data_IF_971659192645
#
_entry.id   IF_971659192645
#
_cell.length_a   1.000
_cell.length_b   1.000
_cell.length_c   1.000
_cell.angle_alpha   90.00
_cell.angle_beta   90.00
_cell.angle_gamma   90.00
#
_symmetry.space_group_name_H-M   'P 1'
#
loop_
_entity.id
_entity.type
_entity.pdbx_description
1 polymer ?
#
# COMPACT_ATOMS: atom_id res chain seq x y z
N UNK A 1 10.48 -24.13 8.54
CA UNK A 1 10.12 -22.79 8.31
C UNK A 1 10.84 -21.68 8.47
N UNK A 2 10.36 -20.48 8.22
CA UNK A 2 11.07 -19.27 9.10
C UNK A 2 10.92 -19.47 10.85
N UNK A 3 11.79 -18.70 11.04
CA UNK A 3 11.69 -18.33 12.24
C UNK A 3 10.27 -17.89 13.07
N UNK A 4 9.45 -18.24 14.49
CA UNK A 4 8.41 -17.81 13.91
C UNK A 4 8.76 -16.00 14.97
N UNK A 5 9.79 -15.27 15.20
CA UNK A 5 10.48 -14.36 15.64
C UNK A 5 10.56 -13.20 14.50
N UNK A 6 10.12 -13.77 13.24
CA UNK A 6 10.66 -13.13 12.05
C UNK A 6 9.11 -12.16 11.58
N UNK A 7 9.11 -10.75 11.46
CA UNK A 7 8.14 -9.86 11.41
C UNK A 7 8.20 -10.24 9.58
N UNK A 8 6.43 -10.26 9.34
CA UNK A 8 5.94 -10.09 7.96
C UNK A 8 6.37 -8.92 7.53
N UNK A 9 7.53 -8.66 6.48
CA UNK A 9 7.74 -7.36 5.74
C UNK A 9 6.52 -7.17 5.36
N UNK A 10 6.36 -5.33 5.31
CA UNK A 10 5.47 -5.04 4.49
C UNK A 10 5.56 -4.98 3.03
N UNK A 11 4.56 -5.21 2.08
CA UNK A 11 4.76 -4.37 0.62
C UNK A 11 3.75 -3.95 0.14
N UNK A 12 3.90 -3.16 -0.70
CA UNK A 12 3.30 -2.49 -1.61
C UNK A 12 3.56 -3.17 -3.14
N UNK A 13 2.26 -3.78 -3.30
CA UNK A 13 1.77 -4.54 -4.12
C UNK A 13 1.01 -3.48 -5.26
N UNK A 14 1.40 -3.67 -6.71
CA UNK A 14 0.97 -2.99 -7.94
C UNK A 14 -0.33 -3.15 -7.81
N UNK A 15 -1.33 -2.19 -8.76
CA UNK A 15 -2.48 -2.57 -9.45
C UNK A 15 -2.74 -3.59 -9.75
N UNK A 16 -3.58 -3.98 -10.04
CA UNK A 16 -4.14 -5.31 -10.40
C UNK A 16 -3.30 -6.52 -10.00
N UNK A 17 -2.71 -6.67 -8.77
CA UNK A 17 -1.92 -7.97 -8.85
C UNK A 17 -2.80 -9.24 -8.34
N UNK A 18 -2.52 -9.94 -8.61
CA UNK A 18 -3.18 -11.40 -8.42
C UNK A 18 -4.19 -12.05 -6.83
N UNK A 19 -3.38 -11.28 -6.15
CA UNK A 19 -4.10 -11.55 -4.70
C UNK A 19 -5.61 -11.04 -4.80
N UNK A 20 -5.99 -9.71 -5.51
CA UNK A 20 -7.04 -8.92 -5.41
C UNK A 20 -7.77 -9.59 -6.65
N UNK A 21 -7.34 -10.58 -7.47
CA UNK A 21 -8.13 -10.56 -9.00
C UNK A 21 -8.85 -12.10 -8.81
N UNK A 22 -7.61 -12.93 -8.09
CA UNK A 22 -7.61 -14.16 -8.76
C UNK A 22 -8.21 -15.33 -7.51
N UNK A 23 -8.86 -14.94 -6.45
CA UNK A 23 -9.48 -14.87 -5.66
C UNK A 23 -11.12 -14.36 -5.75
N UNK A 24 -12.38 -15.30 -5.40
CA UNK A 24 -13.80 -14.81 -4.71
C UNK A 24 -13.74 -14.18 -3.38
N UNK A 25 -12.99 -15.31 -2.72
CA UNK A 25 -12.85 -15.00 -1.18
C UNK A 25 -12.01 -14.46 -1.05
N UNK A 26 -11.73 -13.28 -0.37
CA UNK A 26 -10.59 -12.39 0.01
C UNK A 26 -10.58 -12.13 1.36
N UNK A 27 -11.06 -12.72 2.10
CA UNK A 27 -11.17 -12.38 3.47
C UNK A 27 -10.22 -12.66 4.03
N UNK A 28 -9.15 -13.60 3.68
CA UNK A 28 -7.73 -13.84 4.28
C UNK A 28 -6.84 -12.71 4.40
N UNK A 29 -6.93 -11.85 3.50
CA UNK A 29 -6.28 -10.75 3.40
C UNK A 29 -6.84 -9.51 3.86
N UNK A 30 -8.13 -9.58 3.99
CA UNK A 30 -9.19 -8.08 4.13
C UNK A 30 -10.48 -8.86 4.45
N UNK A 31 -10.49 -7.41 5.51
CA UNK A 31 -11.75 -7.90 6.83
C UNK A 31 -13.16 -7.57 5.64
N UNK A 32 -14.16 -8.75 6.28
CA UNK A 32 -15.83 -8.83 5.44
C UNK A 32 -15.93 -7.49 5.49
N UNK A 33 -16.77 -6.69 4.46
CA UNK A 33 -17.76 -5.71 4.36
C UNK A 33 -17.20 -4.66 3.75
N UNK A 34 -16.09 -4.44 2.78
CA UNK A 34 -15.59 -3.72 1.85
C UNK A 34 -15.00 -3.85 1.56
N UNK A 35 -15.71 -3.68 -0.28
CA UNK A 35 -14.61 -3.26 -1.67
C UNK A 35 -14.24 -2.21 -1.66
N UNK A 36 -13.20 -2.38 -1.07
CA UNK A 36 -11.77 -1.02 -0.15
C UNK A 36 -12.02 0.44 -1.42
N UNK A 37 -12.48 0.80 -2.03
CA UNK A 37 -12.98 1.61 -3.05
C UNK A 37 -11.66 1.70 -3.71
N UNK A 38 -10.67 0.27 -4.08
CA UNK A 38 -9.27 0.42 -4.65
C UNK A 38 -10.00 0.07 -6.48
N UNK A 39 -10.74 -0.28 -6.37
CA UNK A 39 -11.44 0.15 -8.22
C UNK A 39 -12.44 1.57 -7.75
N UNK A 40 -11.89 2.14 -8.71
CA UNK A 40 -12.56 3.89 -9.03
C UNK A 40 -13.45 3.67 -10.32
N UNK A 41 -14.10 4.03 -9.84
CA UNK A 41 -15.78 4.03 -10.67
C UNK A 41 -15.09 4.52 -12.30
N UNK A 42 -14.22 5.24 -12.83
CA UNK A 42 -13.58 5.28 -14.01
C UNK A 42 -12.48 3.84 -14.11
N UNK A 43 -12.97 2.83 -12.95
CA UNK A 43 -11.91 1.45 -13.54
C UNK A 43 -10.37 1.50 -13.13
N UNK A 44 -9.63 2.69 -12.90
CA UNK A 44 -8.23 2.69 -12.18
C UNK A 44 -8.35 1.85 -11.05
N UNK A 45 -7.36 1.27 -10.97
CA UNK A 45 -7.08 0.71 -9.52
C UNK A 45 -5.85 0.95 -9.10
N UNK A 46 -5.90 0.97 -7.83
CA UNK A 46 -4.68 1.54 -7.01
C UNK A 46 -3.95 0.36 -6.42
N UNK A 47 -2.55 0.44 -6.63
CA UNK A 47 -1.76 -0.17 -5.01
C UNK A 47 -2.52 -0.60 -4.26
N UNK A 48 -1.92 -1.90 -3.44
CA UNK A 48 -2.10 -1.97 -2.13
C UNK A 48 -1.21 -2.19 -0.95
N UNK A 49 -1.14 -1.72 0.13
CA UNK A 49 -0.18 -2.18 0.85
C UNK A 49 -0.63 -2.99 1.99
N UNK A 50 0.48 -4.19 2.28
CA UNK A 50 0.12 -5.02 3.33
C UNK A 50 1.19 -4.57 4.36
N UNK A 51 0.67 -5.05 5.40
CA UNK A 51 1.16 -4.94 6.83
C UNK A 51 0.74 -6.27 7.57
N UNK A 52 1.96 -6.95 7.78
CA UNK A 52 1.45 -8.33 8.70
C UNK A 52 0.81 -9.34 7.93
N UNK A 53 0.89 -9.17 6.58
CA UNK A 53 -0.02 -10.19 5.54
C UNK A 53 -1.65 -9.42 5.41
N UNK A 54 -2.20 -8.30 5.55
CA UNK A 54 -3.30 -7.87 5.51
C UNK A 54 -2.82 -6.95 5.14
N UNK A 55 -4.13 -6.08 3.89
CA UNK A 55 -4.30 -5.11 3.23
C UNK A 55 -5.08 -4.13 4.00
N UNK A 56 -3.89 -2.53 4.50
CA UNK A 56 -4.73 -2.14 4.84
C UNK A 56 -4.66 -0.53 4.90
N UNK A 57 -3.84 -0.12 3.59
CA UNK A 57 -4.02 0.98 2.71
C UNK A 57 -4.01 0.80 0.99
N UNK A 58 -3.96 1.48 0.16
CA UNK A 58 -3.91 2.15 -0.98
C UNK A 58 -3.00 2.75 -1.40
N UNK A 59 -2.35 2.37 -2.18
CA UNK A 59 -1.15 3.81 -2.61
C UNK A 59 -1.40 3.71 -4.15
N UNK A 60 -0.78 4.89 -4.71
CA UNK A 60 -0.40 5.71 -5.66
C UNK A 60 0.83 6.30 -5.83
N UNK A 61 1.40 6.29 -7.03
CA UNK A 61 2.88 7.26 -7.59
C UNK A 61 1.97 8.80 -7.55
N UNK A 62 3.11 9.39 -7.54
CA UNK A 62 2.70 10.96 -7.73
C UNK A 62 3.73 12.01 -7.92
N UNK A 63 4.19 12.92 -8.66
CA UNK A 63 4.99 13.64 -9.22
C UNK A 63 4.68 15.26 -8.06
N UNK A 64 5.07 15.50 -7.27
CA UNK A 64 5.03 17.01 -6.37
C UNK A 64 6.08 17.24 -6.42
N UNK A 65 5.87 19.10 -6.52
CA UNK A 65 7.20 20.12 -6.95
C UNK A 65 8.31 19.21 -6.75
N UNK A 66 8.09 18.57 -8.01
CA UNK A 66 9.32 17.57 -8.89
C UNK A 66 9.96 16.31 -8.21
N UNK A 67 9.27 16.36 -6.59
CA UNK A 67 9.84 15.05 -6.36
C UNK A 67 8.88 13.54 -6.87
N UNK A 68 9.33 12.72 -6.78
CA UNK A 68 8.90 11.18 -7.13
C UNK A 68 8.03 10.67 -5.56
N UNK A 69 6.87 10.66 -6.21
CA UNK A 69 6.49 10.90 -4.48
C UNK A 69 5.60 9.25 -4.46
N UNK A 70 5.19 8.82 -2.84
CA UNK A 70 4.50 7.96 -2.87
C UNK A 70 3.45 8.20 -2.02
N UNK A 71 1.89 8.35 -2.18
CA UNK A 71 0.95 8.40 -1.21
C UNK A 71 0.45 7.50 -0.71
N UNK A 72 0.34 7.31 0.42
CA UNK A 72 -0.45 5.72 0.66
C UNK A 72 -1.71 6.50 1.57
N UNK A 73 -2.79 5.92 1.46
CA UNK A 73 -3.69 6.03 1.90
C UNK A 73 -4.78 4.87 2.26
N UNK A 74 -5.14 5.23 4.01
CA UNK A 74 -5.56 3.65 4.61
C UNK A 74 -7.26 3.40 4.49
N UNK A 75 -7.13 3.01 4.78
CA UNK A 75 -8.83 2.56 4.43
C UNK A 75 -10.36 3.05 5.32
N UNK A 76 -9.29 2.55 6.73
CA UNK A 76 -10.27 2.63 8.21
C UNK A 76 -9.95 3.96 8.74
N UNK A 77 -8.87 3.66 9.18
CA UNK A 77 -8.18 4.38 9.93
C UNK A 77 -6.88 4.85 9.97
N UNK A 78 -6.85 5.82 10.24
CA UNK A 78 -4.96 6.69 10.22
C UNK A 78 -4.03 5.45 10.74
N UNK A 79 -3.24 5.44 9.65
CA UNK A 79 -2.18 3.88 10.18
C UNK A 79 -1.34 4.93 11.71
N UNK A 80 -1.23 3.78 12.63
CA UNK A 80 -0.24 4.44 13.63
C UNK A 80 0.91 4.30 13.99
N UNK A 81 1.35 4.97 14.03
CA UNK A 81 3.88 5.31 13.54
C UNK A 81 3.94 4.34 13.64
N UNK A 82 4.16 3.04 14.01
CA UNK A 82 4.47 2.00 14.04
C UNK A 82 4.89 1.32 12.62
N UNK A 83 3.23 1.13 12.52
CA UNK A 83 3.00 0.67 10.97
C UNK A 83 3.67 1.33 9.78
N UNK A 84 3.45 3.01 10.21
CA UNK A 84 3.90 4.36 9.07
C UNK A 84 5.56 3.88 8.82
N UNK A 85 6.23 3.76 9.67
CA UNK A 85 7.46 3.36 9.52
C UNK A 85 8.12 2.19 8.31
N UNK A 86 7.64 1.05 8.83
CA UNK A 86 8.23 0.05 7.64
C UNK A 86 7.40 0.58 6.52
N UNK A 87 6.03 0.89 6.66
CA UNK A 87 5.29 1.32 4.90
C UNK A 87 6.41 2.56 4.42
N UNK A 88 7.34 3.50 4.70
CA UNK A 88 7.27 4.09 4.41
C UNK A 88 9.13 3.55 3.61
N UNK A 89 9.55 3.08 4.67
CA UNK A 89 11.11 2.21 4.36
C UNK A 89 10.66 1.74 3.14
N UNK A 90 9.47 0.75 2.51
CA UNK A 90 9.44 -0.05 1.65
C UNK A 90 8.74 1.10 -0.18
N UNK A 91 8.13 1.77 0.39
CA UNK A 91 7.75 3.10 -0.46
C UNK A 91 9.03 3.63 -1.24
N UNK A 92 10.11 4.03 -0.05
CA UNK A 92 11.10 4.47 -0.53
C UNK A 92 12.23 3.34 -1.18
N UNK A 93 12.39 2.18 -1.18
CA UNK A 93 12.86 1.56 -2.29
C UNK A 93 12.20 1.54 -3.14
N UNK A 94 10.94 1.20 -3.56
CA UNK A 94 10.07 1.72 -4.78
C UNK A 94 10.05 2.95 -5.46
N UNK A 95 10.34 3.43 -4.81
CA UNK A 95 11.22 4.98 -5.07
C UNK A 95 12.44 5.30 -6.12
N UNK A 96 13.50 4.67 -5.37
CA UNK A 96 14.20 4.51 -5.63
C UNK A 96 14.38 3.09 -7.01
N UNK A 97 13.47 2.40 -7.12
CA UNK A 97 13.43 1.25 -8.36
C UNK A 97 12.52 2.30 -9.44
N UNK A 98 11.72 2.90 -9.43
CA UNK A 98 10.71 3.71 -9.91
C UNK A 98 11.52 5.07 -10.72
N UNK A 99 12.54 5.74 -9.51
CA UNK A 99 12.49 7.18 -9.86
C UNK A 99 14.29 7.15 -9.41
N UNK A 100 15.23 6.53 -10.11
CA UNK A 100 16.66 6.37 -9.56
C UNK A 100 17.00 8.38 -9.27
N UNK A 101 17.79 8.16 -8.50
CA UNK A 101 18.20 10.25 -8.93
C UNK A 101 17.41 11.14 -8.49
N UNK A 102 15.56 10.85 -8.56
CA UNK A 102 14.89 11.89 -8.19
C UNK A 102 15.10 12.47 -6.67
N UNK A 103 14.39 12.83 -6.56
CA UNK A 103 14.14 13.27 -5.07
C UNK A 103 13.18 12.57 -4.39
N UNK A 104 13.00 11.55 -3.23
CA UNK A 104 11.77 10.80 -3.04
C UNK A 104 11.35 11.66 -1.92
N UNK A 105 9.69 11.47 -2.21
CA UNK A 105 9.02 11.53 -0.95
C UNK A 105 8.04 10.60 -0.77
N UNK A 106 7.81 9.57 0.61
CA UNK A 106 6.33 9.42 1.10
C UNK A 106 5.45 10.34 2.00
N UNK A 107 3.93 9.95 1.67
CA UNK A 107 3.34 10.90 2.14
C UNK A 107 2.03 9.84 2.74
N UNK A 108 1.26 10.07 3.75
CA UNK A 108 0.20 9.31 4.34
C UNK A 108 -0.87 10.33 3.79
N UNK A 109 -2.02 10.44 3.50
CA UNK A 109 -3.33 10.38 3.68
C UNK A 109 -3.91 10.71 4.41
N UNK A 110 -5.37 10.95 4.70
CA UNK A 110 -6.46 10.89 5.67
C UNK A 110 -7.29 9.67 4.79
N UNK A 111 -7.66 8.67 5.27
CA UNK A 111 -8.28 7.88 5.48
C UNK A 111 -9.97 8.27 4.14
N UNK A 112 -9.29 7.01 3.19
CA UNK A 112 -11.04 7.26 1.96
C UNK A 112 -12.07 7.35 2.97
N UNK A 113 -13.14 8.38 3.11
CA UNK A 113 -14.09 7.70 3.48
C UNK A 113 -15.20 6.24 2.59
#
# INVERSE_FOLDING_TARGET
>A
RPDGEIRVPVRLLPDYDNILLGHSDRTRIMPHGRHLGMFSSNGVTQGSVLVDGFVRAMWKPSTQQGAATVVVTPFVKPLPKGEQRPIADEAMKLLGFLAPGAKHEVRFAKPAP
#
